data_IF_534455395433
#
_entry.id   IF_534455395433
#
_cell.length_a   1.000
_cell.length_b   1.000
_cell.length_c   1.000
_cell.angle_alpha   90.00
_cell.angle_beta   90.00
_cell.angle_gamma   90.00
#
_symmetry.space_group_name_H-M   'P 1'
#
loop_
_entity.id
_entity.type
_entity.pdbx_description
1 polymer ?
#
# COMPACT_ATOMS: atom_id res chain seq x y z
N UNK A 1 -8.36 -19.94 -34.48
CA UNK A 1 -8.29 -20.02 -33.36
C UNK A 1 -7.76 -18.54 -32.65
N UNK A 2 -8.85 -18.21 -31.81
CA UNK A 2 -8.78 -16.46 -31.39
C UNK A 2 -7.62 -17.01 -30.12
N UNK A 3 -5.95 -16.31 -30.05
CA UNK A 3 -5.47 -16.96 -29.07
C UNK A 3 -5.83 -16.50 -27.91
N UNK A 4 -5.85 -16.60 -26.04
CA UNK A 4 -6.66 -16.41 -25.32
C UNK A 4 -5.96 -14.73 -24.93
N UNK A 5 -7.47 -13.66 -24.44
CA UNK A 5 -5.98 -12.80 -23.99
C UNK A 5 -5.69 -12.71 -22.93
N UNK A 6 -3.82 -12.73 -22.98
CA UNK A 6 -3.27 -12.89 -21.61
C UNK A 6 -3.43 -11.64 -20.91
N UNK A 7 -4.25 -10.26 -20.98
CA UNK A 7 -4.31 -8.99 -20.77
C UNK A 7 -2.60 -8.42 -20.97
N UNK A 8 -2.26 -7.79 -20.33
CA UNK A 8 -0.78 -7.16 -20.09
C UNK A 8 0.33 -8.25 -19.52
N UNK A 9 -0.14 -9.52 -19.39
CA UNK A 9 0.61 -10.72 -19.16
C UNK A 9 1.68 -11.34 -20.17
N UNK A 10 3.01 -11.14 -19.96
CA UNK A 10 4.04 -12.08 -20.79
C UNK A 10 3.94 -13.29 -20.94
N UNK A 11 3.89 -13.95 -21.74
CA UNK A 11 4.30 -15.08 -21.96
C UNK A 11 5.79 -15.48 -22.46
N UNK A 12 5.90 -16.29 -21.05
CA UNK A 12 7.30 -16.95 -21.38
C UNK A 12 7.50 -18.11 -21.96
N UNK A 13 8.34 -18.38 -23.03
CA UNK A 13 7.96 -19.64 -24.01
C UNK A 13 9.12 -20.57 -23.91
N UNK A 14 10.39 -19.51 -23.10
CA UNK A 14 11.59 -20.27 -22.87
C UNK A 14 11.97 -19.77 -22.03
N UNK A 15 12.50 -20.98 -20.90
CA UNK A 15 13.52 -20.98 -19.56
C UNK A 15 14.66 -19.84 -19.71
N UNK A 16 15.11 -19.47 -20.70
CA UNK A 16 16.23 -18.06 -20.50
C UNK A 16 15.63 -16.86 -20.70
N UNK A 17 14.41 -16.89 -20.83
CA UNK A 17 13.36 -15.72 -21.06
C UNK A 17 13.11 -14.89 -19.62
N UNK A 18 12.79 -16.27 -18.42
CA UNK A 18 12.31 -16.12 -17.29
C UNK A 18 13.28 -15.08 -16.20
N UNK A 19 14.59 -15.31 -16.49
CA UNK A 19 15.33 -14.09 -15.56
C UNK A 19 15.60 -12.99 -16.38
N UNK A 20 15.55 -13.13 -17.43
CA UNK A 20 15.80 -11.79 -17.99
C UNK A 20 14.52 -10.66 -17.65
N UNK A 21 13.47 -11.49 -17.81
CA UNK A 21 12.27 -10.84 -17.34
C UNK A 21 11.93 -10.42 -15.95
N UNK A 22 12.67 -11.06 -15.22
CA UNK A 22 12.60 -10.41 -13.94
C UNK A 22 13.69 -9.16 -13.40
N UNK A 23 14.73 -9.46 -13.75
CA UNK A 23 16.10 -8.13 -14.01
C UNK A 23 15.33 -7.30 -14.52
N UNK A 24 14.58 -7.18 -15.68
CA UNK A 24 14.10 -5.85 -16.71
C UNK A 24 12.82 -5.16 -15.96
N UNK A 25 12.34 -5.59 -14.95
CA UNK A 25 11.06 -5.67 -14.30
C UNK A 25 11.66 -4.21 -13.19
N UNK A 26 13.23 -4.76 -12.41
CA UNK A 26 13.93 -3.66 -11.68
C UNK A 26 13.01 -4.00 -10.21
N UNK A 27 12.85 -2.92 -9.83
CA UNK A 27 12.16 -2.90 -8.57
C UNK A 27 10.42 -2.97 -8.66
N UNK A 28 9.76 -3.31 -9.57
CA UNK A 28 8.74 -3.27 -9.75
C UNK A 28 8.32 -4.42 -9.43
N UNK A 29 6.85 -4.88 -8.84
CA UNK A 29 6.40 -6.33 -8.20
C UNK A 29 6.47 -6.85 -9.46
N UNK A 30 6.97 -8.18 -9.80
CA UNK A 30 6.33 -9.59 -11.07
C UNK A 30 5.68 -10.51 -9.84
N UNK A 31 4.39 -10.78 -10.83
CA UNK A 31 3.67 -11.90 -10.22
C UNK A 31 3.89 -12.70 -11.31
N UNK A 32 4.17 -14.04 -10.81
CA UNK A 32 4.61 -15.02 -12.27
C UNK A 32 3.33 -16.22 -11.76
N UNK A 33 2.37 -16.43 -12.58
CA UNK A 33 1.58 -17.67 -13.20
C UNK A 33 2.87 -18.89 -13.58
N UNK A 34 2.85 -20.08 -13.15
CA UNK A 34 3.37 -21.45 -13.21
C UNK A 34 1.94 -21.66 -13.70
N UNK A 35 2.06 -22.47 -14.56
CA UNK A 35 0.73 -23.07 -15.03
C UNK A 35 0.86 -24.13 -16.01
N UNK A 36 0.05 -25.01 -16.48
CA UNK A 36 -0.25 -26.10 -17.52
C UNK A 36 -1.84 -26.31 -18.46
N UNK A 37 -1.31 -26.42 -19.57
CA UNK A 37 -2.41 -26.66 -20.69
C UNK A 37 -3.89 -27.42 -20.16
N UNK A 38 -3.19 -28.49 -19.86
CA UNK A 38 -4.30 -29.86 -19.11
C UNK A 38 -4.72 -29.72 -17.86
N UNK A 39 -4.20 -28.64 -17.20
CA UNK A 39 -4.22 -28.48 -15.88
C UNK A 39 -5.85 -27.65 -15.47
N UNK A 40 -6.80 -28.04 -15.08
CA UNK A 40 -8.24 -27.75 -15.16
C UNK A 40 -8.24 -26.23 -14.30
N UNK A 41 -7.88 -26.27 -12.99
CA UNK A 41 -8.04 -24.84 -12.44
C UNK A 41 -7.00 -23.79 -12.79
N UNK A 42 -5.79 -24.31 -13.35
CA UNK A 42 -5.41 -23.33 -14.24
C UNK A 42 -5.84 -22.21 -15.45
N UNK A 43 -6.68 -23.70 -16.00
CA UNK A 43 -7.63 -22.53 -17.14
C UNK A 43 -9.06 -21.37 -16.43
N UNK A 44 -9.42 -21.81 -15.19
CA UNK A 44 -10.15 -20.68 -14.16
C UNK A 44 -9.39 -19.40 -14.21
N UNK A 45 -8.15 -20.15 -13.78
CA UNK A 45 -7.00 -18.61 -13.48
C UNK A 45 -6.69 -18.05 -14.67
N UNK A 46 -6.61 -18.48 -15.41
CA UNK A 46 -6.49 -17.69 -16.44
C UNK A 46 -6.41 -16.43 -16.85
N UNK A 47 -8.13 -16.13 -16.96
CA UNK A 47 -8.74 -14.66 -17.44
C UNK A 47 -8.53 -13.68 -16.32
N UNK A 48 -8.57 -14.13 -14.94
CA UNK A 48 -8.29 -13.45 -13.86
C UNK A 48 -7.31 -12.84 -13.68
N UNK A 49 -6.25 -13.94 -13.95
CA UNK A 49 -4.51 -13.19 -13.94
C UNK A 49 -4.34 -12.72 -15.26
N UNK A 50 -5.51 -12.72 -16.42
CA UNK A 50 -5.40 -11.54 -17.37
C UNK A 50 -5.87 -10.18 -16.68
N UNK A 51 -7.21 -10.31 -16.28
CA UNK A 51 -7.38 -9.12 -15.71
C UNK A 51 -7.05 -8.05 -14.90
N UNK A 52 -6.13 -9.01 -13.32
CA UNK A 52 -5.38 -8.59 -12.59
C UNK A 52 -4.22 -7.85 -13.30
N UNK A 53 -3.91 -8.45 -14.53
CA UNK A 53 -2.54 -7.98 -15.31
C UNK A 53 -2.75 -6.35 -15.85
N UNK A 54 -3.79 -6.47 -16.15
CA UNK A 54 -4.50 -5.10 -16.52
C UNK A 54 -5.28 -4.08 -15.02
N UNK A 55 -5.20 -4.49 -14.75
CA UNK A 55 -5.81 -3.70 -12.94
C UNK A 55 -4.45 -3.31 -12.27
N UNK A 56 -3.54 -3.77 -12.45
CA UNK A 56 -1.97 -3.86 -11.42
C UNK A 56 -1.20 -3.84 -12.42
N UNK A 57 -1.11 -2.53 -13.28
CA UNK A 57 -0.31 -1.93 -14.20
C UNK A 57 1.18 -1.31 -13.98
N UNK A 58 1.18 -1.30 -12.64
CA UNK A 58 2.52 -0.90 -12.48
C UNK A 58 3.35 -2.18 -11.88
N UNK A 59 2.64 -3.28 -12.01
CA UNK A 59 3.61 -4.53 -11.71
C UNK A 59 3.34 -5.31 -12.95
N UNK A 60 4.50 -6.16 -13.08
CA UNK A 60 4.60 -6.90 -13.92
C UNK A 60 3.90 -8.10 -14.34
N UNK A 61 3.02 -8.72 -14.85
CA UNK A 61 2.72 -10.38 -15.29
C UNK A 61 3.00 -11.23 -16.04
N UNK A 62 3.76 -12.30 -15.57
CA UNK A 62 4.57 -13.46 -16.50
C UNK A 62 3.29 -14.46 -16.12
N UNK A 63 3.59 -15.19 -17.57
CA UNK A 63 2.74 -16.58 -17.37
C UNK A 63 3.97 -17.39 -18.01
N UNK A 64 3.83 -18.72 -17.45
CA UNK A 64 4.76 -19.67 -17.13
C UNK A 64 4.83 -20.98 -17.56
N UNK A 65 4.19 -21.72 -19.15
CA UNK A 65 3.66 -23.02 -18.90
C UNK A 65 4.75 -23.98 -18.57
N UNK A 66 4.64 -24.49 -17.69
CA UNK A 66 5.80 -25.88 -16.94
C UNK A 66 6.01 -26.92 -17.92
N UNK A 67 5.35 -27.31 -18.85
CA UNK A 67 5.70 -28.16 -20.16
C UNK A 67 6.55 -27.26 -20.88
N UNK A 68 6.78 -26.24 -20.88
CA UNK A 68 7.65 -25.36 -21.86
C UNK A 68 8.94 -25.32 -21.70
N UNK A 69 8.42 -24.68 -20.12
CA UNK A 69 9.78 -24.15 -19.21
C UNK A 69 10.13 -25.11 -18.13
N UNK A 70 11.02 -26.60 -18.88
CA UNK A 70 10.19 -27.11 -17.73
C UNK A 70 12.24 -27.18 -16.66
N UNK A 71 12.90 -26.22 -17.07
CA UNK A 71 14.59 -26.26 -16.19
C UNK A 71 14.04 -24.90 -15.18
N UNK A 72 13.16 -24.36 -15.92
CA UNK A 72 12.81 -23.02 -15.04
C UNK A 72 11.70 -23.30 -13.89
N UNK A 73 10.64 -24.25 -14.68
CA UNK A 73 10.01 -25.07 -13.22
C UNK A 73 10.87 -25.61 -12.29
N UNK A 74 11.32 -26.60 -12.69
CA UNK A 74 12.43 -27.71 -11.20
C UNK A 74 13.20 -26.44 -10.30
N UNK A 75 14.36 -25.80 -11.10
CA UNK A 75 14.72 -24.99 -10.39
C UNK A 75 14.01 -23.62 -9.51
N UNK A 76 12.69 -23.79 -9.67
CA UNK A 76 11.56 -22.61 -9.03
C UNK A 76 11.07 -23.49 -8.30
N UNK A 77 11.04 -24.98 -7.75
CA UNK A 77 10.43 -26.06 -7.68
C UNK A 77 8.76 -26.24 -7.34
N UNK A 78 8.60 -26.26 -8.68
CA UNK A 78 7.53 -25.98 -8.78
C UNK A 78 7.21 -27.87 -8.89
N UNK A 79 5.59 -28.09 -7.65
CA UNK A 79 5.33 -29.31 -7.52
C UNK A 79 3.65 -29.49 -7.79
N UNK A 80 3.16 -28.18 -8.16
CA UNK A 80 1.83 -28.15 -8.24
C UNK A 80 0.99 -26.99 -8.89
N UNK A 81 0.04 -27.01 -9.84
CA UNK A 81 -0.77 -25.71 -10.97
C UNK A 81 -1.94 -25.59 -10.49
N UNK A 82 -2.08 -24.87 -10.38
CA UNK A 82 -1.80 -23.33 -10.62
C UNK A 82 -0.68 -22.56 -9.53
N UNK A 83 0.45 -22.35 -9.79
CA UNK A 83 1.67 -22.25 -8.64
C UNK A 83 1.94 -20.38 -9.19
N UNK A 84 1.51 -19.70 -8.02
CA UNK A 84 1.57 -18.01 -8.40
C UNK A 84 2.96 -17.31 -7.39
N UNK A 85 4.06 -16.69 -8.02
CA UNK A 85 5.42 -16.11 -7.60
C UNK A 85 5.25 -14.88 -7.47
N UNK A 86 5.62 -14.55 -6.82
CA UNK A 86 5.89 -12.88 -6.25
C UNK A 86 6.67 -12.12 -6.35
N UNK A 87 7.79 -11.55 -7.03
CA UNK A 87 8.79 -10.96 -6.93
C UNK A 87 8.69 -9.55 -6.28
N UNK A 88 10.01 -9.32 -6.05
CA UNK A 88 10.15 -7.70 -5.86
C UNK A 88 11.38 -7.52 -5.75
N UNK A 89 12.22 -6.64 -6.44
CA UNK A 89 13.30 -6.26 -6.18
C UNK A 89 14.29 -7.49 -6.17
N UNK A 90 13.66 -7.94 -7.32
CA UNK A 90 13.98 -9.31 -7.92
C UNK A 90 14.83 -10.48 -6.85
N UNK A 91 14.19 -10.52 -5.70
CA UNK A 91 13.84 -11.94 -5.15
C UNK A 91 12.42 -11.87 -4.93
N UNK A 92 12.41 -13.29 -4.52
CA UNK A 92 11.04 -13.64 -4.37
C UNK A 92 10.61 -13.46 -2.89
N UNK A 93 9.34 -13.03 -2.19
CA UNK A 93 8.58 -12.22 -1.37
C UNK A 93 7.58 -12.94 -1.13
N UNK A 94 7.10 -13.70 -1.72
CA UNK A 94 5.81 -14.41 -1.37
C UNK A 94 5.78 -15.31 -2.46
N UNK A 95 4.55 -16.57 -2.19
CA UNK A 95 3.96 -17.45 -3.01
C UNK A 95 2.91 -18.23 -2.66
N UNK A 96 1.74 -18.45 -3.75
CA UNK A 96 0.49 -18.80 -3.25
C UNK A 96 0.42 -20.42 -4.41
N UNK A 97 0.38 -21.13 -3.69
CA UNK A 97 -0.54 -22.49 -4.77
C UNK A 97 -1.80 -22.62 -4.66
N UNK A 98 -2.21 -23.14 -5.68
CA UNK A 98 -4.12 -23.66 -5.74
C UNK A 98 -4.55 -22.06 -6.36
N UNK A 99 -5.58 -22.68 -6.95
CA UNK A 99 -6.49 -21.57 -7.51
C UNK A 99 -7.30 -20.99 -6.27
N UNK A 100 -6.87 -19.62 -5.93
CA UNK A 100 -7.27 -18.82 -5.20
C UNK A 100 -7.80 -17.02 -5.54
N UNK A 101 -8.20 -16.96 -6.75
CA UNK A 101 -8.52 -15.26 -6.84
C UNK A 101 -8.61 -14.45 -6.10
N UNK A 102 -9.35 -14.30 -4.92
CA UNK A 102 -9.37 -13.29 -3.68
C UNK A 102 -7.79 -13.34 -3.23
N UNK A 103 -7.32 -15.07 -2.73
CA UNK A 103 -6.22 -14.61 -2.31
C UNK A 103 -5.09 -14.34 -3.20
N UNK A 104 -5.15 -14.60 -4.37
CA UNK A 104 -4.27 -13.73 -5.21
C UNK A 104 -4.01 -12.09 -5.32
N UNK A 105 -5.26 -11.70 -5.38
CA UNK A 105 -5.69 -10.53 -5.74
C UNK A 105 -5.42 -9.47 -4.41
N UNK A 106 -5.35 -10.42 -3.25
CA UNK A 106 -5.01 -9.63 -1.79
C UNK A 106 -3.33 -10.08 -2.10
N UNK A 107 -2.59 -10.83 -2.16
CA UNK A 107 -1.40 -10.26 -2.19
C UNK A 107 -0.75 -9.88 -3.63
N UNK A 108 -1.13 -9.82 -4.27
CA UNK A 108 -1.18 -8.30 -4.90
C UNK A 108 -0.82 -7.37 -4.53
N UNK A 109 -2.26 -6.95 -3.68
CA UNK A 109 -2.80 -5.74 -2.94
C UNK A 109 -1.55 -5.36 -1.99
N UNK A 110 -1.08 -6.86 -1.46
CA UNK A 110 0.18 -6.27 -0.38
C UNK A 110 1.71 -5.93 -0.56
N UNK A 111 1.63 -6.62 -1.94
CA UNK A 111 3.16 -6.19 -2.26
C UNK A 111 3.10 -5.05 -3.61
N UNK A 112 1.93 -4.68 -4.08
CA UNK A 112 1.97 -3.61 -5.47
C UNK A 112 1.57 -1.98 -4.16
N UNK A 113 3.25 -1.64 -4.22
CA UNK A 113 3.25 -0.39 -3.62
C UNK A 113 3.74 -1.00 -2.28
N UNK A 114 4.10 -1.43 -1.44
CA UNK A 114 4.61 -1.88 -0.57
C UNK A 114 5.80 -2.17 0.05
N UNK A 115 6.99 -1.68 0.78
CA UNK A 115 8.05 -2.39 0.58
C UNK A 115 8.34 -4.15 1.25
N UNK A 116 9.30 -4.73 0.72
CA UNK A 116 9.65 -5.57 1.03
C UNK A 116 9.88 -6.14 2.08
N UNK A 117 8.76 -7.50 2.71
CA UNK A 117 9.51 -8.07 4.31
C UNK A 117 10.24 -9.19 3.53
N UNK A 118 11.69 -9.79 4.07
CA UNK A 118 12.92 -10.41 3.94
C UNK A 118 12.22 -11.67 4.96
N UNK A 119 12.53 -12.47 5.08
CA UNK A 119 12.03 -14.07 5.77
C UNK A 119 12.57 -13.52 7.38
N UNK A 120 11.44 -13.82 8.24
CA UNK A 120 12.01 -14.25 9.58
C UNK A 120 12.82 -13.61 10.48
N UNK A 121 13.07 -11.86 10.41
CA UNK A 121 13.79 -10.99 11.46
C UNK A 121 12.93 -9.70 11.43
N UNK A 122 12.48 -9.38 12.69
CA UNK A 122 11.53 -8.41 13.05
C UNK A 122 12.65 -7.13 12.52
N UNK A 123 12.13 -6.61 11.09
CA UNK A 123 12.76 -5.40 11.11
C UNK A 123 11.39 -4.55 10.61
N UNK A 124 11.69 -3.69 11.25
CA UNK A 124 10.58 -2.41 11.09
C UNK A 124 10.42 -1.43 9.82
N UNK A 125 9.67 -1.19 9.21
CA UNK A 125 9.80 -0.22 7.78
C UNK A 125 10.08 0.57 7.55
N UNK A 126 10.98 1.24 8.57
CA UNK A 126 11.72 2.55 8.65
C UNK A 126 13.02 1.91 8.21
N UNK A 127 13.53 0.86 7.72
CA UNK A 127 14.31 0.90 6.95
C UNK A 127 14.98 1.31 5.90
N UNK A 128 13.88 0.93 4.42
CA UNK A 128 13.70 0.74 3.33
C UNK A 128 14.19 2.81 2.23
N UNK A 129 13.84 3.57 2.64
CA UNK A 129 13.94 5.05 2.09
C UNK A 129 15.11 5.16 1.60
N UNK A 130 16.34 5.32 2.39
CA UNK A 130 18.01 5.88 1.86
C UNK A 130 18.84 5.16 1.02
N UNK A 131 18.50 3.49 0.95
CA UNK A 131 19.84 2.78 0.32
C UNK A 131 20.91 2.84 1.09
N UNK A 132 20.75 3.44 2.53
CA UNK A 132 22.06 3.40 3.78
C UNK A 132 20.89 2.00 4.61
N UNK A 133 21.33 0.92 5.32
CA UNK A 133 21.03 0.24 6.35
C UNK A 133 20.37 1.51 7.50
N UNK A 134 19.24 1.35 7.63
CA UNK A 134 18.89 2.25 9.28
C UNK A 134 19.14 1.71 10.17
N UNK A 135 20.42 0.90 10.10
CA UNK A 135 21.04 0.22 11.87
C UNK A 135 21.95 1.65 12.31
N UNK A 136 21.86 2.58 12.14
CA UNK A 136 21.77 3.90 12.71
C UNK A 136 20.82 4.01 14.02
N UNK A 137 19.66 4.18 13.35
CA UNK A 137 18.71 3.98 14.08
C UNK A 137 18.44 2.60 15.27
N UNK A 138 18.85 1.84 15.22
CA UNK A 138 19.47 0.68 15.78
C UNK A 138 19.81 0.85 16.89
N UNK A 139 21.15 1.10 16.56
CA UNK A 139 21.90 1.75 17.63
C UNK A 139 21.83 3.16 18.67
N UNK A 140 20.68 3.92 17.80
CA UNK A 140 20.22 4.88 18.25
C UNK A 140 19.19 4.46 19.08
N UNK A 141 18.57 3.92 19.22
CA UNK A 141 17.93 2.89 19.93
C UNK A 141 18.05 2.37 21.37
N UNK A 142 19.18 1.70 20.91
CA UNK A 142 20.07 1.04 22.36
C UNK A 142 20.47 1.90 23.44
N UNK A 143 20.64 3.20 23.24
CA UNK A 143 21.14 4.39 23.79
C UNK A 143 20.10 3.93 25.06
N UNK A 144 20.61 4.58 26.69
CA UNK A 144 19.72 4.61 27.31
C UNK A 144 18.99 5.53 27.86
N UNK A 145 17.62 5.66 28.12
CA UNK A 145 16.03 6.50 27.40
C UNK A 145 16.47 7.57 27.47
N UNK A 146 16.88 8.40 28.37
CA UNK A 146 17.41 9.64 29.01
C UNK A 146 18.20 10.35 27.63
N UNK A 147 19.30 9.75 26.91
CA UNK A 147 20.23 9.96 26.32
C UNK A 147 19.77 9.79 24.45
N UNK A 148 18.81 8.76 24.65
CA UNK A 148 17.69 8.74 23.11
C UNK A 148 17.21 9.98 22.96
N UNK A 149 16.34 9.93 24.71
CA UNK A 149 14.75 11.76 24.56
C UNK A 149 16.03 12.51 24.13
N UNK A 150 17.02 13.14 24.27
CA UNK A 150 17.83 13.80 24.66
C UNK A 150 18.37 14.40 23.17
N UNK A 151 19.08 12.98 21.91
CA UNK A 151 19.41 13.30 21.49
C UNK A 151 18.39 13.29 19.85
N UNK A 152 17.42 12.90 19.96
CA UNK A 152 16.10 12.55 19.27
C UNK A 152 15.60 13.85 19.22
N UNK A 153 14.99 14.49 20.40
CA UNK A 153 14.77 15.96 20.48
C UNK A 153 15.42 16.93 19.13
N UNK A 154 16.88 16.74 19.40
CA UNK A 154 17.37 17.83 18.41
C UNK A 154 17.87 17.25 17.18
N UNK A 155 17.44 15.71 16.65
CA UNK A 155 17.22 15.23 15.39
C UNK A 155 16.31 15.57 14.96
N UNK A 156 15.41 15.54 15.78
CA UNK A 156 13.40 16.26 15.33
C UNK A 156 13.47 17.79 15.16
N UNK A 157 14.40 18.84 15.75
CA UNK A 157 14.68 19.71 15.85
C UNK A 157 14.88 20.22 14.52
N UNK A 158 16.32 19.11 13.63
CA UNK A 158 16.47 19.58 12.87
C UNK A 158 16.35 19.06 11.54
N UNK A 159 15.07 18.06 11.65
CA UNK A 159 14.27 17.66 10.96
C UNK A 159 13.10 18.29 10.00
N UNK A 160 12.31 18.91 11.39
CA UNK A 160 11.53 20.20 11.13
C UNK A 160 11.85 21.54 10.68
N UNK A 161 13.09 22.26 11.29
CA UNK A 161 13.48 23.24 10.51
C UNK A 161 14.07 22.85 9.43
N UNK A 162 14.36 21.68 8.45
CA UNK A 162 14.35 21.96 7.51
C UNK A 162 13.24 21.30 6.16
N UNK A 163 12.13 20.72 7.20
CA UNK A 163 10.80 20.79 6.25
C UNK A 163 9.79 21.28 6.45
N UNK A 164 9.93 22.43 7.55
CA UNK A 164 9.18 23.92 7.35
C UNK A 164 9.56 24.71 6.36
N UNK A 165 11.11 25.06 6.49
CA UNK A 165 12.12 25.94 5.17
C UNK A 165 13.29 24.85 4.73
N UNK A 166 12.43 24.63 3.63
CA UNK A 166 13.46 23.59 2.55
C UNK A 166 14.29 24.51 1.57
N UNK A 167 13.84 25.94 1.67
CA UNK A 167 15.21 26.52 0.83
C UNK A 167 16.13 27.33 1.81
N UNK A 168 16.00 27.07 3.04
CA UNK A 168 16.35 28.42 3.83
C UNK A 168 18.18 27.23 4.28
N UNK A 169 18.81 28.19 3.66
CA UNK A 169 20.35 27.20 3.77
C UNK A 169 21.13 27.11 5.06
N UNK A 170 20.18 28.07 5.72
CA UNK A 170 21.15 28.16 7.76
C UNK A 170 20.66 26.75 7.95
N UNK A 171 19.25 26.08 8.07
CA UNK A 171 18.86 25.28 8.08
C UNK A 171 19.50 23.57 7.73
N UNK A 172 19.69 24.08 6.87
CA UNK A 172 20.40 22.45 5.79
C UNK A 172 22.22 22.70 6.21
N UNK A 173 22.79 23.23 7.49
CA UNK A 173 24.27 23.70 7.58
C UNK A 173 24.16 23.18 9.09
N UNK A 174 24.67 21.97 9.43
CA UNK A 174 24.93 21.98 10.88
C UNK A 174 26.87 22.15 11.24
N UNK A 175 27.28 22.73 12.17
CA UNK A 175 28.51 23.13 12.86
C UNK A 175 29.11 21.92 13.13
N UNK A 176 29.86 20.70 13.39
CA UNK A 176 30.45 20.01 13.88
C UNK A 176 31.33 20.91 15.40
N UNK A 177 31.89 21.84 15.00
CA UNK A 177 32.35 22.41 15.97
C UNK A 177 30.85 22.93 17.37
N UNK A 178 30.20 23.49 16.97
CA UNK A 178 28.62 23.29 17.98
C UNK A 178 28.67 22.60 19.06
N UNK A 179 29.32 23.20 20.32
CA UNK A 179 29.25 22.76 21.60
C UNK A 179 27.33 21.83 22.27
N UNK A 180 26.54 22.18 21.31
CA UNK A 180 25.35 21.90 21.62
C UNK A 180 24.94 20.10 20.65
N UNK A 181 26.07 20.32 19.42
CA UNK A 181 26.15 19.20 18.87
C UNK A 181 27.44 17.85 19.46
N UNK A 182 28.31 18.37 19.79
CA UNK A 182 29.55 17.82 19.85
C UNK A 182 28.67 17.55 21.56
N UNK A 183 27.92 18.03 22.60
CA UNK A 183 27.71 17.26 23.82
C UNK A 183 26.52 16.27 23.48
N UNK A 184 25.48 16.52 22.94
CA UNK A 184 23.86 15.77 22.48
C UNK A 184 23.80 14.63 20.97
N UNK A 185 25.06 14.71 20.23
CA UNK A 185 24.60 14.08 19.08
C UNK A 185 26.11 13.35 19.18
N UNK A 186 27.40 13.81 18.78
CA UNK A 186 28.67 13.11 18.78
C UNK A 186 28.74 12.25 19.81
N UNK A 187 28.45 12.22 21.19
CA UNK A 187 28.66 10.89 21.96
C UNK A 187 27.60 9.51 22.05
N UNK A 188 26.51 9.98 20.94
CA UNK A 188 25.30 8.94 20.82
C UNK A 188 25.61 8.14 19.99
N UNK A 189 25.68 6.84 20.13
CA UNK A 189 25.30 5.96 19.08
C UNK A 189 24.40 6.12 18.23
N UNK A 190 24.81 5.90 16.75
CA UNK A 190 23.90 6.45 15.52
C UNK A 190 23.53 7.26 15.44
N UNK A 191 23.54 8.41 16.16
CA UNK A 191 22.77 9.72 16.16
C UNK A 191 23.40 10.39 14.92
N UNK A 192 24.72 10.47 14.72
CA UNK A 192 25.32 11.27 13.41
C UNK A 192 25.24 10.54 11.89
N UNK A 193 25.12 9.06 12.39
CA UNK A 193 24.32 8.25 11.21
C UNK A 193 23.35 8.11 11.03
N UNK A 194 22.64 8.75 11.45
CA UNK A 194 21.16 9.12 10.88
C UNK A 194 20.84 10.66 10.34
N UNK A 195 22.01 11.22 10.77
CA UNK A 195 22.21 13.04 9.94
C UNK A 195 22.49 12.60 8.28
N UNK A 196 23.44 11.26 8.16
CA UNK A 196 23.68 10.69 6.97
C UNK A 196 23.03 10.03 6.27
N UNK A 197 22.25 9.16 7.05
CA UNK A 197 21.02 8.63 6.29
C UNK A 197 19.94 9.37 5.53
N UNK A 198 19.38 10.56 6.20
CA UNK A 198 18.76 10.73 5.82
C UNK A 198 19.34 12.35 4.90
N UNK A 199 20.29 12.41 4.29
CA UNK A 199 21.30 13.17 3.30
C UNK A 199 22.04 14.02 3.30
N UNK A 200 22.36 14.25 5.17
CA UNK A 200 23.66 15.19 5.35
C UNK A 200 25.00 14.45 4.67
N UNK A 201 25.78 15.46 4.04
CA UNK A 201 26.95 15.17 3.31
C UNK A 201 27.94 15.50 4.26
N UNK A 202 29.35 15.02 4.91
CA UNK A 202 30.18 16.08 5.41
C UNK A 202 30.94 16.56 4.16
N UNK A 203 31.51 18.14 4.97
CA UNK A 203 32.08 18.85 4.42
C UNK A 203 32.67 19.90 5.24
N UNK A 204 33.55 19.30 5.38
CA UNK A 204 35.18 20.20 6.29
C UNK A 204 34.19 20.07 7.71
N UNK A 205 34.11 21.30 8.68
CA UNK A 205 33.90 20.85 10.06
C UNK A 205 31.95 21.39 10.19
N UNK A 206 31.56 20.95 8.92
CA UNK A 206 30.60 21.51 8.76
C UNK A 206 29.31 20.01 8.00
N UNK A 207 28.49 19.69 8.88
CA UNK A 207 27.38 18.40 7.43
C UNK A 207 26.38 19.49 6.93
N UNK A 208 26.39 19.18 5.74
CA UNK A 208 25.66 20.09 4.89
C UNK A 208 24.51 19.23 4.34
N UNK A 209 23.40 19.45 3.93
CA UNK A 209 21.95 18.62 3.19
C UNK A 209 21.97 19.44 1.95
N UNK A 210 22.02 18.61 1.06
CA UNK A 210 22.03 19.30 0.03
C UNK A 210 20.26 19.46 -0.91
N UNK A 211 20.01 20.77 -1.46
CA UNK A 211 18.78 21.28 -1.95
C UNK A 211 18.01 20.17 -2.44
N UNK A 212 16.93 19.51 -3.02
CA UNK A 212 16.38 18.14 -3.59
C UNK A 212 15.45 17.25 -2.97
N UNK A 213 15.57 15.94 -3.98
CA UNK A 213 14.46 14.63 -3.28
C UNK A 213 14.89 14.15 -2.05
N UNK A 214 15.30 14.71 -1.06
CA UNK A 214 15.79 13.92 0.54
C UNK A 214 14.68 14.63 1.58
N UNK A 215 13.65 15.42 0.89
CA UNK A 215 12.52 15.79 1.94
C UNK A 215 11.69 14.46 2.17
N UNK A 216 11.71 13.35 1.53
CA UNK A 216 10.59 12.38 2.18
C UNK A 216 11.99 11.33 3.26
N UNK A 217 13.15 11.94 3.32
CA UNK A 217 14.23 10.80 4.62
C UNK A 217 13.57 11.81 5.61
N UNK A 218 13.66 13.02 5.39
CA UNK A 218 13.13 13.87 6.57
C UNK A 218 12.28 13.56 7.41
N UNK A 219 10.72 13.23 6.63
CA UNK A 219 9.70 12.86 7.56
C UNK A 219 9.99 11.36 7.95
N UNK A 220 10.24 10.37 7.06
CA UNK A 220 10.39 9.41 7.39
C UNK A 220 11.03 8.86 9.23
N UNK A 221 12.30 9.84 8.99
CA UNK A 221 13.42 10.28 10.54
C UNK A 221 12.26 10.96 11.63
N UNK A 222 11.16 12.26 11.27
CA UNK A 222 10.33 12.81 12.00
C UNK A 222 9.16 11.58 12.27
N UNK A 223 8.56 10.75 11.86
CA UNK A 223 7.46 10.34 12.29
C UNK A 223 8.10 8.73 13.01
N UNK A 224 9.51 8.51 12.61
CA UNK A 224 10.28 7.42 13.34
C UNK A 224 10.45 7.65 14.69
N UNK A 225 10.74 8.94 15.07
CA UNK A 225 11.47 9.79 16.27
C UNK A 225 10.11 9.57 17.35
N UNK A 226 9.21 10.09 16.82
CA UNK A 226 7.68 10.73 17.32
C UNK A 226 7.45 9.23 17.52
N UNK A 227 7.13 8.50 16.90
CA UNK A 227 6.54 6.74 17.37
C UNK A 227 7.29 6.69 18.80
N UNK A 228 8.68 6.57 18.40
CA UNK A 228 9.17 6.05 19.52
C UNK A 228 9.17 6.88 20.84
N UNK A 229 9.40 7.53 20.84
CA UNK A 229 9.15 8.38 22.05
C UNK A 229 7.81 8.74 22.86
N UNK A 230 7.15 8.57 22.08
CA UNK A 230 5.54 8.00 22.52
C UNK A 230 5.65 7.09 23.00
N UNK A 231 6.04 5.82 22.43
CA UNK A 231 6.23 4.06 23.09
C UNK A 231 6.89 4.56 24.33
N UNK A 232 8.29 5.36 24.21
CA UNK A 232 8.78 5.33 25.54
C UNK A 232 8.24 5.68 26.78
N UNK A 233 7.28 6.78 26.62
CA UNK A 233 6.97 7.76 27.39
C UNK A 233 5.44 7.08 27.86
N UNK A 234 4.92 6.07 27.20
CA UNK A 234 3.84 5.36 27.45
C UNK A 234 4.26 4.31 28.02
N UNK A 235 5.56 3.65 28.03
CA UNK A 235 5.82 2.21 28.63
C UNK A 235 6.59 2.47 30.44
N UNK A 236 6.19 3.41 31.23
CA UNK A 236 6.78 3.81 32.39
C UNK A 236 5.60 3.19 33.01
N UNK A 237 5.81 1.82 34.21
CA UNK A 237 5.43 1.77 34.89
C UNK A 237 5.99 0.84 35.50
N UNK A 238 6.33 0.50 36.62
CA UNK A 238 7.87 -0.38 37.36
C UNK A 238 7.55 -2.21 37.36
N UNK A 239 8.42 -2.62 36.84
CA UNK A 239 8.54 -3.92 36.46
C UNK A 239 8.72 -4.54 37.96
N UNK A 240 8.01 -5.97 38.12
CA UNK A 240 8.63 -7.10 39.33
C UNK A 240 9.83 -7.05 39.94
N UNK A 241 9.99 -6.78 40.75
CA UNK A 241 11.51 -7.32 41.61
C UNK A 241 11.05 -8.61 42.55
N UNK A 242 12.14 -9.47 41.19
CA UNK A 242 12.47 -10.52 42.47
C UNK A 242 13.24 -10.50 43.81
N UNK A 243 13.14 -10.97 44.78
CA UNK A 243 14.02 -11.32 45.65
C UNK A 243 13.53 -12.82 46.40
N UNK A 244 14.29 -13.61 46.92
CA UNK A 244 13.94 -15.06 47.66
C UNK A 244 14.40 -14.25 48.96
N UNK A 245 13.81 -14.99 49.99
CA UNK A 245 14.46 -16.14 51.35
C UNK A 245 13.40 -15.24 52.49
N UNK A 246 13.03 -16.23 52.91
CA UNK A 246 12.57 -17.14 54.55
C UNK A 246 12.67 -16.08 55.56
N UNK A 247 11.59 -16.10 56.14
CA UNK A 247 11.41 -17.08 57.57
C UNK A 247 9.49 -16.82 58.07
N UNK A 248 9.27 -17.84 58.37
CA UNK A 248 8.08 -18.16 59.52
C UNK A 248 7.73 -17.38 60.30
N UNK A 249 7.09 -16.81 61.37
CA UNK A 249 5.89 -17.83 61.97
C UNK A 249 3.97 -17.33 62.38
N UNK A 250 3.51 -17.91 61.96
CA UNK A 250 2.23 -18.22 63.52
C UNK A 250 1.35 -17.26 64.16
N UNK A 251 0.14 -16.86 63.63
CA UNK A 251 -1.07 -17.63 64.54
C UNK A 251 -1.57 -16.09 65.33
N UNK A 252 -3.10 -15.80 65.61
CA UNK A 252 -3.93 -14.79 65.46
C UNK A 252 -4.86 -14.61 67.30
N UNK A 253 -5.66 -14.71 67.62
CA UNK A 253 -6.62 -13.43 67.15
C UNK A 253 -7.40 -12.32 68.21
N UNK A 254 -8.00 -11.24 67.88
CA UNK A 254 -8.48 -10.29 69.14
C UNK A 254 -9.08 -8.99 68.31
N UNK A 255 -10.65 -8.83 67.96
CA UNK A 255 -12.25 -8.26 68.16
C UNK A 255 -11.82 -7.22 67.28
N UNK A 256 -12.95 -6.83 66.23
CA UNK A 256 -13.42 -5.93 65.60
C UNK A 256 -14.42 -4.98 66.39
N UNK A 257 -15.16 -4.21 66.42
CA UNK A 257 -15.62 -3.76 65.16
C UNK A 257 -15.66 -1.82 64.81
N UNK A 258 -15.55 -1.74 63.75
CA UNK A 258 -15.88 -0.20 63.09
C UNK A 258 -15.08 0.04 62.07
N UNK A 259 -16.71 0.44 61.22
CA UNK A 259 -16.60 0.58 59.64
C UNK A 259 -16.21 2.03 59.13
N UNK A 260 -15.59 1.96 58.45
CA UNK A 260 -15.43 3.16 57.34
C UNK A 260 -14.48 2.72 56.19
N UNK A 261 -15.07 2.89 54.81
CA UNK A 261 -15.14 2.95 53.27
C UNK A 261 -13.59 2.78 52.61
N UNK A 262 -12.48 2.42 51.97
CA UNK A 262 -11.48 2.30 51.30
C UNK A 262 -11.75 3.70 50.55
N UNK A 263 -10.83 4.78 50.68
CA UNK A 263 -10.58 5.58 50.13
C UNK A 263 -9.86 5.28 48.58
N UNK A 264 -10.83 5.81 47.58
CA UNK A 264 -9.99 5.36 46.07
C UNK A 264 -9.03 6.59 45.50
N UNK A 265 -7.73 5.93 45.51
CA UNK A 265 -7.06 7.15 44.98
C UNK A 265 -6.62 7.09 43.59
N UNK A 266 -7.40 7.74 43.07
CA UNK A 266 -7.72 7.47 41.48
C UNK A 266 -5.91 7.95 40.73
N UNK A 267 -5.28 7.52 40.01
CA UNK A 267 -4.58 7.84 38.89
C UNK A 267 -4.93 9.05 38.22
N UNK A 268 -4.06 10.12 37.46
CA UNK A 268 -4.73 10.94 36.72
C UNK A 268 -5.00 10.24 35.24
N UNK A 269 -5.98 10.59 34.77
CA UNK A 269 -6.17 10.00 33.40
C UNK A 269 -5.67 11.04 32.48
N UNK A 270 -4.88 10.22 31.77
CA UNK A 270 -4.19 11.21 30.16
C UNK A 270 -5.58 11.52 29.46
N UNK A 271 -5.45 12.80 29.42
CA UNK A 271 -6.95 13.62 29.11
C UNK A 271 -7.24 12.99 27.46
N UNK A 272 -8.54 12.97 27.36
CA UNK A 272 -9.06 13.10 26.05
C UNK A 272 -8.15 13.90 24.81
N UNK A 273 -8.16 15.33 25.21
CA UNK A 273 -7.27 16.44 24.31
C UNK A 273 -5.93 15.87 24.51
N UNK A 274 -5.17 15.02 24.60
CA UNK A 274 -3.82 14.46 24.20
C UNK A 274 -3.77 13.26 23.87
N UNK A 275 -4.85 12.96 23.12
CA UNK A 275 -4.79 11.81 22.24
C UNK A 275 -5.48 12.18 21.03
N UNK A 276 -6.17 13.58 21.48
CA UNK A 276 -6.93 14.23 20.05
C UNK A 276 -5.97 15.01 19.77
N UNK A 277 -4.88 15.68 20.26
CA UNK A 277 -3.88 16.36 19.40
C UNK A 277 -2.99 15.31 18.81
N UNK A 278 -2.52 14.21 19.08
CA UNK A 278 -1.84 13.52 18.47
C UNK A 278 -2.59 12.86 17.64
N UNK A 279 -4.16 12.69 17.57
CA UNK A 279 -4.86 12.19 16.35
C UNK A 279 -4.80 13.70 15.10
N UNK A 280 -4.58 14.76 15.38
CA UNK A 280 -4.77 16.21 14.67
C UNK A 280 -3.28 16.43 14.15
N UNK A 281 -2.66 16.16 14.69
CA UNK A 281 -0.84 16.45 14.18
C UNK A 281 -1.18 15.23 13.19
N UNK A 282 -1.05 14.06 13.10
CA UNK A 282 -1.04 13.01 12.46
C UNK A 282 -1.96 13.27 10.87
N UNK A 283 -2.83 13.68 11.20
CA UNK A 283 -4.25 13.96 10.22
C UNK A 283 -3.48 15.17 9.60
N UNK A 284 -2.86 16.25 10.13
CA UNK A 284 -2.49 17.83 9.55
C UNK A 284 -0.97 17.00 8.38
N UNK A 285 0.06 16.42 8.91
CA UNK A 285 0.69 15.21 8.52
C UNK A 285 0.74 15.18 7.59
N UNK A 286 -0.88 13.86 7.14
CA UNK A 286 -1.24 13.07 6.12
C UNK A 286 -1.57 14.29 4.65
N UNK A 287 -2.46 15.03 5.45
CA UNK A 287 -2.68 16.16 4.50
C UNK A 287 -1.86 17.12 4.03
N UNK A 288 -0.41 17.26 4.39
CA UNK A 288 0.64 17.82 3.87
C UNK A 288 1.16 17.02 2.44
N UNK A 289 0.90 15.81 2.96
CA UNK A 289 1.62 15.15 1.99
C UNK A 289 0.46 14.84 0.90
N UNK A 290 -0.54 15.06 0.64
CA UNK A 290 -1.74 14.96 0.32
C UNK A 290 -1.45 16.41 -1.13
N UNK A 291 -0.94 17.44 -0.47
CA UNK A 291 -0.95 18.87 -1.20
C UNK A 291 0.60 18.78 -1.24
N UNK A 292 1.34 17.66 -1.66
CA UNK A 292 2.47 17.31 -2.65
C UNK A 292 2.17 16.53 -3.92
N UNK A 293 0.90 16.53 -3.94
CA UNK A 293 -0.15 16.34 -5.47
C UNK A 293 -0.65 17.47 -6.13
N UNK A 294 -0.32 18.94 -5.02
CA UNK A 294 -0.68 20.06 -6.05
C UNK A 294 0.12 21.00 -6.45
N UNK A 295 1.31 20.31 -6.43
CA UNK A 295 2.87 21.03 -6.85
C UNK A 295 2.80 21.02 -8.36
N UNK A 296 2.40 22.00 -8.65
CA UNK A 296 2.63 22.45 -10.63
C UNK A 296 3.80 21.49 -11.13
N UNK A 297 4.73 21.82 -10.77
CA UNK A 297 5.96 21.43 -11.54
C UNK A 297 6.11 19.95 -11.37
N UNK A 298 5.57 19.20 -10.41
CA UNK A 298 5.27 17.72 -10.15
C UNK A 298 4.11 17.14 -11.10
N UNK A 299 3.27 18.05 -11.01
CA UNK A 299 2.32 17.75 -12.16
C UNK A 299 2.06 17.39 -13.09
N UNK A 300 3.11 19.11 -13.90
CA UNK A 300 3.45 18.94 -14.91
C UNK A 300 4.56 18.18 -15.50
N UNK A 301 5.07 17.62 -14.76
CA UNK A 301 6.43 16.13 -14.85
C UNK A 301 5.45 14.89 -15.39
N UNK A 302 4.39 14.68 -14.54
CA UNK A 302 3.18 13.61 -14.35
C UNK A 302 2.92 13.57 -15.84
N UNK A 303 2.21 14.72 -15.88
CA UNK A 303 1.77 15.08 -17.47
C UNK A 303 2.01 14.74 -18.40
N UNK A 304 3.94 15.37 -18.95
CA UNK A 304 4.87 14.81 -19.51
C UNK A 304 5.03 13.47 -19.87
N UNK A 305 4.57 12.73 -19.03
CA UNK A 305 4.77 11.29 -19.15
C UNK A 305 3.62 10.46 -19.44
N UNK A 306 2.20 11.01 -19.46
CA UNK A 306 1.21 10.45 -19.76
C UNK A 306 0.80 10.76 -21.51
N UNK A 307 0.92 10.00 -22.39
CA UNK A 307 0.68 10.17 -23.68
C UNK A 307 -0.56 10.96 -24.07
N UNK A 308 -1.31 11.92 -23.81
CA UNK A 308 -2.18 12.96 -23.94
C UNK A 308 -2.69 12.79 -24.84
N UNK A 309 -1.62 13.41 -26.27
CA UNK A 309 -1.51 13.17 -27.82
C UNK A 309 -1.80 11.71 -28.15
N UNK A 310 -1.31 11.02 -27.71
CA UNK A 310 -1.90 9.43 -28.23
C UNK A 310 -3.03 9.27 -27.89
N UNK A 311 -3.64 9.61 -26.76
CA UNK A 311 -4.83 9.31 -25.95
C UNK A 311 -5.68 10.08 -27.11
N UNK A 312 -5.82 11.55 -27.02
CA UNK A 312 -6.85 12.31 -28.03
C UNK A 312 -6.99 12.00 -29.64
N UNK A 313 -5.64 11.40 -30.15
CA UNK A 313 -5.30 10.69 -31.48
C UNK A 313 -6.13 9.41 -31.67
N UNK A 314 -6.45 8.31 -30.78
CA UNK A 314 -7.08 7.51 -31.25
C UNK A 314 -8.45 7.42 -31.26
N UNK A 315 -8.72 7.10 -32.91
CA UNK A 315 -10.15 7.29 -33.29
C UNK A 315 -11.18 6.87 -32.24
N UNK A 316 -11.94 7.52 -31.58
CA UNK A 316 -13.46 6.47 -30.66
C UNK A 316 -13.99 6.12 -32.18
N UNK A 317 -13.90 4.93 -32.12
CA UNK A 317 -14.33 3.95 -33.32
C UNK A 317 -15.90 4.75 -33.48
N UNK A 318 -16.53 5.35 -35.02
CA UNK A 318 -17.68 5.34 -35.36
C UNK A 318 -18.80 4.84 -34.66
N UNK A 319 -19.55 4.76 -33.58
CA UNK A 319 -20.46 3.92 -33.32
C UNK A 319 -21.49 4.60 -34.63
N UNK A 320 -21.79 3.73 -35.49
CA UNK A 320 -23.17 4.21 -36.74
C UNK A 320 -24.15 4.90 -36.12
N UNK A 321 -24.05 6.23 -36.52
CA UNK A 321 -25.22 6.98 -36.05
C UNK A 321 -26.63 6.46 -37.07
N UNK A 322 -27.23 5.79 -36.57
CA UNK A 322 -28.69 5.81 -37.24
C UNK A 322 -29.61 6.55 -36.19
N UNK A 323 -29.80 7.79 -37.07
CA UNK A 323 -30.19 9.30 -37.24
C UNK A 323 -31.01 9.20 -35.58
N UNK A 324 -30.93 8.22 -34.36
CA UNK A 324 -31.65 8.83 -33.07
C UNK A 324 -30.57 9.21 -32.32
N UNK A 325 -31.36 10.34 -31.23
CA UNK A 325 -30.82 10.63 -30.06
C UNK A 325 -30.44 10.31 -28.76
N UNK A 326 -29.38 8.67 -28.82
CA UNK A 326 -29.53 7.94 -27.39
C UNK A 326 -29.20 8.75 -26.23
N UNK A 327 -30.03 8.62 -25.26
CA UNK A 327 -30.04 9.18 -23.85
C UNK A 327 -30.25 8.25 -22.77
N UNK A 328 -29.12 8.19 -22.05
CA UNK A 328 -28.75 7.56 -20.78
C UNK A 328 -29.78 7.66 -19.80
N UNK A 329 -30.46 6.66 -19.48
CA UNK A 329 -31.47 6.54 -18.29
C UNK A 329 -31.58 5.41 -16.76
N UNK A 330 -31.22 5.89 -15.98
CA UNK A 330 -31.07 4.90 -14.82
C UNK A 330 -32.64 3.55 -14.57
N UNK A 331 -33.33 4.03 -15.29
CA UNK A 331 -34.71 3.05 -15.18
C UNK A 331 -35.37 3.46 -16.10
N UNK A 332 -35.59 2.62 -17.16
CA UNK A 332 -36.37 2.06 -18.21
C UNK A 332 -37.92 2.11 -18.33
N UNK A 333 -38.73 3.27 -18.88
CA UNK A 333 -39.95 3.40 -19.00
C UNK A 333 -40.94 1.81 -20.01
N UNK A 334 -41.46 1.39 -19.72
CA UNK A 334 -41.85 -0.11 -20.15
C UNK A 334 -42.63 0.12 -21.72
N UNK A 335 -42.03 -0.22 -22.36
CA UNK A 335 -42.66 -0.38 -23.91
C UNK A 335 -43.78 -0.43 -24.11
N UNK A 336 -44.57 -1.07 -23.41
CA UNK A 336 -46.02 -1.47 -23.53
C UNK A 336 -47.07 -0.67 -23.26
N UNK A 337 -46.73 0.02 -22.09
CA UNK A 337 -47.78 0.79 -21.27
C UNK A 337 -47.23 2.14 -20.72
N UNK A 338 -45.62 2.59 -20.92
CA UNK A 338 -44.77 3.52 -20.87
C UNK A 338 -44.90 3.30 -18.87
N UNK A 339 -45.26 2.71 -18.28
CA UNK A 339 -44.45 2.87 -17.09
C UNK A 339 -43.74 2.51 -16.20
N UNK A 340 -43.11 3.05 -14.75
CA UNK A 340 -42.13 2.37 -14.27
C UNK A 340 -41.89 1.37 -14.35
N UNK A 341 -40.15 0.78 -14.83
CA UNK A 341 -40.03 -0.24 -13.95
C UNK A 341 -39.31 -0.20 -13.09
N UNK A 342 -39.15 -2.02 -12.48
CA UNK A 342 -38.28 -1.89 -11.21
C UNK A 342 -37.50 -3.01 -11.09
N UNK A 343 -35.99 -3.04 -10.43
CA UNK A 343 -35.04 -4.11 -10.50
C UNK A 343 -35.82 -5.40 -9.89
N UNK A 344 -35.44 -6.32 -10.28
CA UNK A 344 -35.95 -7.66 -10.55
C UNK A 344 -34.81 -8.61 -9.54
N UNK A 345 -33.41 -8.28 -10.41
CA UNK A 345 -32.33 -9.30 -9.98
C UNK A 345 -31.05 -8.85 -11.10
N UNK A 346 -29.86 -9.60 -10.95
CA UNK A 346 -29.19 -9.89 -11.95
C UNK A 346 -29.34 -10.74 -12.73
N UNK A 347 -29.37 -10.72 -14.25
CA UNK A 347 -29.18 -12.01 -14.83
C UNK A 347 -28.07 -12.26 -16.09
N UNK A 348 -27.78 -13.22 -16.14
CA UNK A 348 -26.51 -13.47 -17.17
C UNK A 348 -27.13 -12.68 -18.80
N UNK A 349 -26.18 -12.05 -19.55
CA UNK A 349 -25.69 -11.02 -20.33
C UNK A 349 -27.10 -11.67 -21.54
N UNK A 350 -27.22 -11.65 -22.52
CA UNK A 350 -27.82 -11.99 -24.48
C UNK A 350 -26.03 -12.41 -24.60
N UNK A 351 -25.86 -13.36 -26.05
CA UNK A 351 -24.76 -13.08 -26.78
C UNK A 351 -24.54 -11.79 -27.05
N UNK A 352 -25.79 -11.35 -27.68
CA UNK A 352 -25.66 -9.65 -28.01
C UNK A 352 -24.93 -9.13 -27.04
N UNK A 353 -25.55 -9.03 -26.05
CA UNK A 353 -24.89 -8.05 -24.67
C UNK A 353 -23.04 -8.72 -24.55
N UNK A 354 -22.78 -9.87 -24.82
CA UNK A 354 -21.89 -10.29 -24.42
C UNK A 354 -20.58 -10.07 -25.62
N UNK A 355 -21.24 -9.80 -26.90
CA UNK A 355 -20.15 -9.02 -27.40
C UNK A 355 -19.94 -8.07 -27.44
N UNK A 356 -20.74 -7.31 -26.69
CA UNK A 356 -20.48 -5.74 -26.14
C UNK A 356 -19.66 -6.02 -24.83
N UNK A 357 -19.38 -6.98 -24.33
CA UNK A 357 -19.00 -7.07 -22.92
C UNK A 357 -19.09 -6.73 -21.88
N UNK A 358 -20.56 -6.94 -22.05
CA UNK A 358 -21.33 -7.14 -20.82
C UNK A 358 -21.49 -8.53 -20.23
N UNK A 359 -20.83 -8.15 -17.73
CA UNK A 359 -20.76 -9.59 -17.81
C UNK A 359 -21.59 -10.06 -17.01
N UNK A 360 -22.49 -9.22 -16.22
CA UNK A 360 -24.26 -9.15 -15.35
C UNK A 360 -24.73 -7.95 -16.07
N UNK A 361 -26.47 -8.21 -15.69
CA UNK A 361 -26.82 -7.48 -16.31
C UNK A 361 -28.54 -7.33 -15.57
N UNK A 362 -28.75 -6.36 -15.37
CA UNK A 362 -29.93 -6.17 -14.14
C UNK A 362 -30.98 -6.03 -14.94
N UNK A 363 -31.81 -7.31 -14.58
CA UNK A 363 -33.23 -7.37 -14.85
C UNK A 363 -34.69 -6.40 -14.57
N UNK A 364 -35.24 -6.06 -15.10
CA UNK A 364 -36.51 -5.03 -14.71
C UNK A 364 -37.80 -5.73 -15.32
N UNK A 365 -38.84 -5.42 -14.06
CA UNK A 365 -40.14 -6.03 -14.72
C UNK A 365 -41.22 -4.30 -14.60
N UNK A 366 -41.93 -4.20 -15.10
CA UNK A 366 -43.21 -2.98 -15.15
C UNK A 366 -44.04 -3.48 -14.02
N UNK A 367 -44.24 -2.79 -13.18
CA UNK A 367 -45.20 -2.22 -12.12
C UNK A 367 -46.38 -2.78 -12.56
N UNK A 368 -47.26 -1.97 -13.49
CA UNK A 368 -48.57 -2.08 -13.94
C UNK A 368 -48.84 -3.33 -15.05
N UNK A 369 -48.26 -4.10 -15.69
CA UNK A 369 -47.89 -5.33 -16.71
C UNK A 369 -47.50 -6.32 -16.34
N UNK A 370 -46.52 -6.47 -15.48
CA UNK A 370 -45.87 -7.31 -14.66
C UNK A 370 -44.72 -8.31 -15.99
N UNK A 371 -44.75 -7.69 -17.31
CA UNK A 371 -43.88 -8.25 -17.90
C UNK A 371 -41.84 -7.80 -18.22
N UNK A 372 -41.32 -8.32 -18.51
CA UNK A 372 -40.05 -8.64 -18.69
C UNK A 372 -39.97 -6.94 -19.62
N UNK A 373 -39.81 -6.19 -20.06
CA UNK A 373 -39.09 -5.31 -21.10
C UNK A 373 -38.17 -5.82 -21.67
N UNK A 374 -38.33 -6.58 -22.93
CA UNK A 374 -37.69 -6.42 -23.86
C UNK A 374 -36.65 -5.21 -24.39
N UNK A 375 -35.49 -4.88 -24.40
CA UNK A 375 -35.08 -3.39 -24.76
C UNK A 375 -33.94 -4.33 -25.94
N UNK A 376 -34.24 -3.79 -27.49
CA UNK A 376 -33.06 -3.76 -28.47
C UNK A 376 -32.06 -3.30 -27.79
N UNK A 377 -30.62 -3.91 -27.76
CA UNK A 377 -29.31 -3.48 -27.05
C UNK A 377 -28.56 -2.60 -27.24
N UNK A 378 -28.39 -1.29 -26.53
CA UNK A 378 -27.29 -0.26 -26.40
C UNK A 378 -26.68 -0.24 -24.95
N UNK A 379 -26.08 -1.32 -24.66
CA UNK A 379 -25.48 -0.96 -23.09
C UNK A 379 -23.76 -0.79 -23.88
N UNK A 380 -23.44 0.06 -22.99
CA UNK A 380 -22.23 1.03 -22.85
C UNK A 380 -21.30 0.50 -22.09
N UNK A 381 -19.89 0.72 -22.01
CA UNK A 381 -18.97 0.56 -21.38
C UNK A 381 -18.77 -0.19 -19.74
N UNK A 382 -17.58 -0.33 -19.44
CA UNK A 382 -17.24 -1.09 -18.31
C UNK A 382 -18.21 -0.44 -16.91
N UNK A 383 -18.84 -0.87 -16.25
CA UNK A 383 -19.35 -0.32 -15.11
C UNK A 383 -20.69 0.41 -14.83
N UNK A 384 -21.85 -0.08 -14.31
CA UNK A 384 -22.97 -0.04 -13.79
C UNK A 384 -23.99 0.15 -15.29
N UNK A 385 -25.21 -0.78 -15.41
CA UNK A 385 -26.09 -0.70 -15.90
C UNK A 385 -26.96 0.21 -16.34
N UNK A 386 -26.57 0.91 -17.29
CA UNK A 386 -27.25 1.73 -17.89
C UNK A 386 -27.84 1.66 -19.17
N UNK A 387 -29.36 1.67 -19.52
CA UNK A 387 -29.76 1.09 -20.58
C UNK A 387 -30.27 3.17 -21.55
N UNK A 388 -30.05 2.89 -22.60
CA UNK A 388 -30.56 3.87 -23.39
C UNK A 388 -31.66 3.53 -23.70
N UNK A 389 -33.11 4.33 -23.80
CA UNK A 389 -34.44 4.57 -23.92
C UNK A 389 -34.43 5.04 -25.19
N UNK A 390 -35.34 4.42 -26.39
CA UNK A 390 -35.89 5.22 -27.12
C UNK A 390 -36.93 5.96 -27.16
N UNK A 391 -36.98 7.17 -27.68
CA UNK A 391 -38.35 8.23 -27.17
C UNK A 391 -39.28 8.47 -28.40
#
# INVERSE_FOLDING_TARGET
MASPSHGNAIVIEKDSQFQQQIDQAGNRLVVVDFNASWCGPCRMMAPIFANLSVKYSAAVFLTVDVDKCKRTAATQGIRAMPTFFFYKNRKKVDEMQGANPTGLEDRINQWIGGAVEPDNVTVDPKRVATGRSWDCFEQLLDNPAEVFMDASQLLLKFAFNIINNPDNPKYRTIRVGNKIFQSRLLPVNGAVECLFAVGFQERGDQLVCPPGELLENMLILQDTLNDEQSRRSGAQAPGPTAKPTTTRDNQPPGIVPGCSQPSIVSKPASSSSDKEKDFLLRLQSSLQHVLLYEDPDLQRRAYNMIPVAELKEKPRRPVKKQGREERWVDKPSCPSCGSLTFPVGVVPPTPEEMSWGAGNVESYKCQNCGKKPAWEGVASGPTVSHYAAEL
#
